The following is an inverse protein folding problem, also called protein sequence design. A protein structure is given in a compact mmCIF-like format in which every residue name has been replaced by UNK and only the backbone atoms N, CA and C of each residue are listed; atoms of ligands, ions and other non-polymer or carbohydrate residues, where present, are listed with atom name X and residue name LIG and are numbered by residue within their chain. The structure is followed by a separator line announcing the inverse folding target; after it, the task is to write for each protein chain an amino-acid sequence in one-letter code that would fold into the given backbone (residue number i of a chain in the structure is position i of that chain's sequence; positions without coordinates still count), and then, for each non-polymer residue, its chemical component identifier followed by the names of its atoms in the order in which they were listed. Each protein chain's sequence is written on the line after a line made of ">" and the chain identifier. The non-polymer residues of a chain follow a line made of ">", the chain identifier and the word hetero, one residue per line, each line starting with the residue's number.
data_IF_389782908692
#
_entry.id   IF_389782908692
#
_cell.length_a   1.000
_cell.length_b   1.000
_cell.length_c   1.000
_cell.angle_alpha   90.00
_cell.angle_beta   90.00
_cell.angle_gamma   90.00
#
_symmetry.space_group_name_H-M   'P 1'
#
loop_
_entity.id
_entity.type
_entity.pdbx_description
1 polymer ?
#
# COMPACT_ATOMS: atom_id res chain seq x y z
N UNK A 1 -1.22 -4.19 -19.55
CA UNK A 1 -0.24 -4.56 -18.77
C UNK A 1 -0.54 -5.71 -17.78
N UNK A 2 -0.21 -6.56 -17.93
CA UNK A 2 -0.81 -7.86 -16.55
C UNK A 2 -0.63 -7.21 -15.21
N UNK A 3 -1.71 -7.54 -14.74
CA UNK A 3 -2.37 -6.46 -13.73
C UNK A 3 -1.50 -7.23 -12.50
N UNK A 4 -0.21 -7.35 -12.57
CA UNK A 4 0.61 -7.91 -11.59
C UNK A 4 0.37 -8.12 -10.53
N UNK A 5 -0.59 -9.11 -10.32
CA UNK A 5 -1.47 -8.99 -8.53
C UNK A 5 -1.45 -7.78 -7.58
N UNK A 6 -1.53 -6.53 -8.32
CA UNK A 6 -1.91 -5.66 -7.30
C UNK A 6 -2.90 -5.17 -7.45
N UNK A 7 -2.84 -4.91 -5.85
CA UNK A 7 -4.55 -4.31 -5.09
C UNK A 7 -4.52 -3.35 -4.51
N UNK A 8 -5.57 -2.96 -4.92
CA UNK A 8 -5.62 -1.51 -3.36
C UNK A 8 -6.59 -2.19 -2.04
N UNK A 9 -5.58 -1.68 -1.32
CA UNK A 9 -6.90 -2.23 0.00
C UNK A 9 -7.07 -0.91 0.78
N UNK A 10 -8.36 -0.34 0.55
CA UNK A 10 -9.41 0.42 0.92
C UNK A 10 -10.09 0.50 2.31
N UNK A 11 -10.08 -0.71 2.41
CA UNK A 11 -10.86 -0.62 3.98
C UNK A 11 -12.47 -1.64 3.67
N UNK A 12 -12.52 -1.62 2.35
CA UNK A 12 -14.46 -1.99 2.00
C UNK A 12 -14.33 -3.61 2.32
N UNK A 13 -13.13 -4.33 2.37
CA UNK A 13 -13.01 -5.61 2.50
C UNK A 13 -13.56 -5.92 3.92
N UNK A 14 -12.90 -5.53 5.31
CA UNK A 14 -13.06 -5.16 6.42
C UNK A 14 -14.34 -5.29 7.09
N UNK A 15 -15.18 -4.41 6.27
CA UNK A 15 -16.49 -3.93 6.65
C UNK A 15 -17.88 -4.91 5.79
N UNK A 16 -17.57 -5.73 5.46
CA UNK A 16 -18.73 -6.95 4.74
C UNK A 16 -18.17 -8.41 5.58
N UNK A 17 -19.40 -8.76 6.21
CA UNK A 17 -19.73 -10.05 6.10
C UNK A 17 -19.04 -10.72 7.45
N UNK A 18 -19.84 -11.62 7.58
CA UNK A 18 -19.99 -12.57 9.22
C UNK A 18 -17.79 -12.83 9.65
N UNK A 19 -18.28 -12.94 10.82
CA UNK A 19 -16.76 -13.04 11.39
C UNK A 19 -16.10 -14.73 10.99
N UNK A 20 -15.30 -14.67 10.37
CA UNK A 20 -14.54 -16.07 9.62
C UNK A 20 -13.92 -17.07 11.20
N UNK A 21 -13.52 -16.37 11.86
CA UNK A 21 -12.59 -16.80 13.13
C UNK A 21 -13.91 -17.06 14.07
N UNK A 22 -13.75 -18.01 14.65
CA UNK A 22 -14.35 -18.60 16.08
C UNK A 22 -14.51 -17.75 17.21
N UNK A 23 -15.60 -17.03 17.44
CA UNK A 23 -15.22 -16.25 18.81
C UNK A 23 -15.00 -17.64 20.19
N UNK A 24 -14.01 -16.93 21.44
CA UNK A 24 -13.84 -17.88 22.28
C UNK A 24 -15.11 -18.13 23.23
N UNK A 25 -14.99 -19.88 23.63
CA UNK A 25 -15.85 -20.06 24.45
C UNK A 25 -15.66 -19.73 25.96
N UNK A 26 -14.76 -18.59 26.52
CA UNK A 26 -14.58 -18.01 27.77
C UNK A 26 -14.09 -16.89 27.84
N UNK A 27 -13.97 -16.14 29.17
CA UNK A 27 -13.22 -15.02 29.54
C UNK A 27 -12.20 -14.69 28.34
N UNK A 28 -11.84 -13.42 28.07
CA UNK A 28 -10.60 -12.88 27.51
C UNK A 28 -10.09 -11.24 27.65
N UNK A 29 -9.91 -11.14 27.54
CA UNK A 29 -9.11 -9.62 27.80
C UNK A 29 -9.49 -9.33 26.54
N UNK A 30 -9.26 -7.52 26.66
CA UNK A 30 -9.33 -6.53 25.29
C UNK A 30 -8.02 -6.88 24.87
N UNK A 31 -6.91 -7.02 25.08
CA UNK A 31 -5.78 -7.21 24.29
C UNK A 31 -5.76 -8.55 23.45
N UNK A 32 -6.43 -9.76 23.95
CA UNK A 32 -6.89 -10.96 23.22
C UNK A 32 -7.85 -10.70 22.08
N UNK A 33 -9.30 -9.84 22.37
CA UNK A 33 -9.81 -9.23 21.18
C UNK A 33 -8.98 -8.52 20.08
N UNK A 34 -8.02 -7.81 20.46
CA UNK A 34 -7.39 -7.37 19.65
C UNK A 34 -6.73 -8.24 18.34
N UNK A 35 -5.92 -8.89 19.12
CA UNK A 35 -5.55 -10.52 18.91
C UNK A 35 -6.13 -11.08 17.39
N UNK A 36 -7.38 -11.43 18.18
CA UNK A 36 -8.91 -11.88 17.16
C UNK A 36 -8.75 -11.40 15.85
N UNK A 37 -9.31 -9.61 16.17
CA UNK A 37 -9.67 -8.58 15.18
C UNK A 37 -8.35 -8.69 14.45
N UNK A 38 -7.07 -8.63 14.47
CA UNK A 38 -6.14 -8.40 13.47
C UNK A 38 -5.67 -10.01 12.87
N UNK A 39 -6.23 -10.59 13.59
CA UNK A 39 -6.26 -12.15 12.93
C UNK A 39 -7.28 -12.58 12.11
N UNK A 40 -8.81 -12.08 11.90
CA UNK A 40 -9.48 -11.57 11.31
C UNK A 40 -9.36 -10.61 10.25
N UNK A 41 -8.84 -9.38 10.66
CA UNK A 41 -8.56 -8.32 9.61
C UNK A 41 -7.43 -9.21 8.47
N UNK A 42 -6.19 -9.55 9.31
CA UNK A 42 -5.46 -10.79 8.29
C UNK A 42 -6.31 -11.95 7.08
N UNK A 43 -6.94 -12.39 8.01
CA UNK A 43 -8.23 -13.29 7.06
C UNK A 43 -8.76 -12.84 5.94
N UNK A 44 -8.92 -11.99 6.33
CA UNK A 44 -10.13 -10.75 4.95
C UNK A 44 -8.88 -10.05 4.20
N UNK A 45 -7.62 -9.77 4.60
CA UNK A 45 -6.43 -9.08 3.84
C UNK A 45 -5.70 -9.84 3.28
N UNK A 46 -6.00 -10.90 2.45
CA UNK A 46 -4.81 -12.22 2.04
C UNK A 46 -3.14 -12.28 2.66
N UNK A 47 -3.80 -12.49 4.14
CA UNK A 47 -2.63 -13.12 5.46
C UNK A 47 -1.94 -11.51 5.57
N UNK A 48 -2.06 -10.27 5.11
CA UNK A 48 -1.42 -9.44 5.28
C UNK A 48 -1.23 -8.87 6.52
N UNK A 49 -0.24 -8.49 7.04
CA UNK A 49 0.18 -7.99 8.43
C UNK A 49 0.19 -6.88 7.77
N UNK A 50 -1.00 -5.50 8.95
CA UNK A 50 -0.77 -4.24 8.55
C UNK A 50 0.07 -3.58 9.31
N UNK A 51 0.15 -2.15 8.92
CA UNK A 51 1.07 -1.61 9.72
C UNK A 51 0.88 -1.37 11.30
N UNK A 52 2.04 -0.83 12.12
CA UNK A 52 1.76 -1.02 13.45
C UNK A 52 0.55 0.68 13.67
N UNK A 53 0.88 1.89 12.97
CA UNK A 53 0.64 3.29 12.44
C UNK A 53 -1.02 2.76 12.41
N UNK A 54 -1.29 2.07 11.57
CA UNK A 54 -2.96 2.02 11.23
C UNK A 54 -3.48 1.01 12.29
N UNK A 55 -2.82 -0.38 12.84
CA UNK A 55 -3.26 -0.36 14.13
C UNK A 55 -3.56 0.21 15.46
N UNK A 56 -2.33 0.97 15.70
CA UNK A 56 -2.68 1.80 17.15
C UNK A 56 -3.76 2.88 16.21
N UNK A 57 -3.73 3.37 15.49
CA UNK A 57 -5.10 4.51 14.83
C UNK A 57 -6.63 3.94 15.57
N UNK A 58 -6.69 2.93 14.88
CA UNK A 58 -8.02 1.90 15.04
C UNK A 58 -8.44 1.48 16.50
N UNK A 59 -7.29 1.21 17.12
CA UNK A 59 -7.50 0.84 18.53
C UNK A 59 -7.64 2.22 19.21
N UNK A 60 -6.94 3.15 18.87
CA UNK A 60 -7.07 4.87 19.54
C UNK A 60 -8.47 4.97 19.26
N UNK A 61 -9.30 5.07 18.01
CA UNK A 61 -10.50 5.57 17.96
C UNK A 61 -11.37 4.39 18.06
N UNK A 62 -11.11 3.06 18.68
CA UNK A 62 -12.84 2.18 19.44
C UNK A 62 -12.13 2.64 20.97
N UNK A 63 -11.20 2.31 21.02
CA UNK A 63 -10.73 2.10 22.55
C UNK A 63 -10.69 3.84 23.05
N UNK A 64 -11.15 4.67 24.28
CA UNK A 64 -11.24 5.49 24.83
C UNK A 64 -9.93 6.18 25.40
N UNK A 65 -9.55 4.97 26.20
CA UNK A 65 -8.74 4.43 26.91
C UNK A 65 -7.77 3.03 26.93
N UNK A 66 -6.98 3.28 25.95
CA UNK A 66 -6.38 2.03 25.52
C UNK A 66 -5.83 1.18 26.42
N UNK A 67 -5.00 1.46 27.38
CA UNK A 67 -4.55 0.37 28.50
C UNK A 67 -5.87 0.26 29.76
N UNK A 68 -7.05 0.76 29.80
CA UNK A 68 -7.94 0.54 30.27
C UNK A 68 -8.59 -0.69 29.37
N UNK A 69 -9.10 -0.60 28.34
CA UNK A 69 -9.37 -1.36 27.17
C UNK A 69 -8.60 -2.90 27.22
N UNK A 70 -7.31 -2.71 27.45
CA UNK A 70 -6.42 -3.83 26.46
C UNK A 70 -6.44 -4.68 28.20
N UNK A 71 -6.75 -4.39 29.18
CA UNK A 71 -6.79 -4.93 30.64
C UNK A 71 -8.69 -5.19 30.83
N UNK A 72 -9.42 -4.73 30.05
CA UNK A 72 -10.99 -5.03 30.55
C UNK A 72 -11.21 -6.59 30.00
N UNK A 73 -11.92 -7.61 30.67
CA UNK A 73 -12.47 -8.64 30.63
C UNK A 73 -13.82 -8.54 30.02
N UNK A 74 -13.81 -9.38 28.88
CA UNK A 74 -14.85 -9.78 28.32
C UNK A 74 -15.59 -10.81 28.29
N UNK A 75 -16.95 -11.55 28.73
CA UNK A 75 -17.60 -12.99 29.14
C UNK A 75 -18.18 -13.19 28.24
N UNK A 76 -18.76 -12.38 27.44
CA UNK A 76 -20.06 -12.23 26.40
C UNK A 76 -19.86 -12.28 25.28
N UNK A 77 -20.39 -12.91 24.05
CA UNK A 77 -20.02 -13.54 23.24
C UNK A 77 -20.73 -12.52 21.86
N UNK A 78 -21.94 -11.86 22.54
CA UNK A 78 -22.22 -10.24 22.03
C UNK A 78 -21.26 -8.89 21.89
N UNK A 79 -20.94 -9.46 23.27
CA UNK A 79 -20.22 -7.78 23.54
C UNK A 79 -18.62 -7.99 22.89
N UNK A 80 -18.31 -9.47 23.23
CA UNK A 80 -17.11 -9.80 22.44
C UNK A 80 -17.02 -9.56 20.52
N UNK A 81 -18.25 -9.51 20.22
CA UNK A 81 -18.25 -9.75 18.90
C UNK A 81 -18.25 -8.18 18.11
N UNK A 82 -19.23 -7.62 19.20
CA UNK A 82 -19.26 -6.09 18.62
C UNK A 82 -17.62 -5.45 19.04
N UNK A 83 -17.07 -5.66 20.31
CA UNK A 83 -15.82 -5.14 20.05
C UNK A 83 -14.69 -5.22 19.46
N UNK A 84 -15.17 -6.51 18.44
CA UNK A 84 -14.21 -7.07 17.18
C UNK A 84 -14.50 -6.59 15.93
N UNK A 85 -15.90 -6.24 16.00
CA UNK A 85 -16.63 -5.48 14.62
C UNK A 85 -16.07 -3.93 14.79
N UNK A 86 -16.28 -3.31 16.13
CA UNK A 86 -15.87 -1.92 16.17
C UNK A 86 -14.15 -1.75 15.27
N UNK A 87 -13.39 -2.68 16.32
CA UNK A 87 -12.07 -2.35 15.87
C UNK A 87 -12.00 -2.94 14.27
N UNK A 88 -12.74 -3.76 13.62
CA UNK A 88 -12.76 -4.00 11.93
C UNK A 88 -12.93 -2.53 11.01
N UNK A 89 -14.40 -1.95 12.01
CA UNK A 89 -15.02 -0.59 11.20
C UNK A 89 -13.60 0.52 11.32
N UNK A 90 -13.33 0.41 12.46
CA UNK A 90 -12.16 1.85 12.86
C UNK A 90 -10.67 1.51 11.59
N UNK A 91 -10.78 0.40 11.53
CA UNK A 91 -9.36 -0.38 10.50
C UNK A 91 -9.42 0.54 9.59
N UNK A 92 -11.17 -0.19 8.91
CA UNK A 92 -11.66 0.14 7.71
C UNK A 92 -11.69 1.34 7.38
N UNK A 93 -12.11 2.68 8.49
CA UNK A 93 -12.25 4.18 8.18
C UNK A 93 -10.71 4.63 7.38
N UNK A 94 -9.56 3.78 8.60
CA UNK A 94 -8.34 4.17 8.73
C UNK A 94 -8.02 3.77 7.29
N UNK A 95 -8.04 2.79 6.76
CA UNK A 95 -7.83 2.33 5.34
C UNK A 95 -8.37 3.02 4.09
N UNK A 96 -9.68 3.79 4.60
CA UNK A 96 -10.52 4.56 3.76
C UNK A 96 -9.74 5.80 3.29
N UNK A 97 -9.26 6.18 4.64
CA UNK A 97 -8.45 7.78 4.68
C UNK A 97 -6.82 7.36 4.09
N UNK A 98 -6.04 6.21 4.21
CA UNK A 98 -4.96 5.87 3.77
C UNK A 98 -4.74 4.18 3.40
N UNK A 99 -5.58 4.28 2.28
CA UNK A 99 -5.36 2.63 1.29
C UNK A 99 -3.93 2.26 1.30
N UNK A 100 -3.62 0.77 1.21
CA UNK A 100 -2.48 0.43 0.58
C UNK A 100 -2.44 0.14 -0.62
N UNK A 101 -1.36 -0.30 -1.22
CA UNK A 101 -1.11 -0.60 -2.53
C UNK A 101 -0.33 -2.30 -1.78
N UNK A 102 -1.58 -3.42 -2.09
CA UNK A 102 -0.39 -4.40 -1.98
C UNK A 102 -0.26 -5.27 -3.40
N UNK A 103 0.62 -6.34 -3.35
CA UNK A 103 1.12 -7.33 -4.23
C UNK A 103 0.84 -8.31 -3.69
N UNK A 104 -0.03 -9.06 -4.51
CA UNK A 104 -0.45 -10.85 -4.07
C UNK A 104 0.67 -11.82 -5.45
N UNK A 105 1.52 -12.66 -4.81
CA UNK A 105 1.89 -13.62 -5.64
C UNK A 105 1.63 -15.10 -5.28
N UNK A 106 0.23 -15.36 -6.36
CA UNK A 106 -0.22 -16.41 -6.43
C UNK A 106 0.53 -17.39 -7.07
N UNK A 107 1.64 -17.07 -7.99
CA UNK A 107 2.42 -17.98 -8.93
C UNK A 107 1.37 -17.73 -10.37
N UNK A 108 0.41 -16.94 -10.79
CA UNK A 108 -0.21 -16.44 -11.99
C UNK A 108 0.93 -15.84 -12.69
N UNK A 109 1.24 -15.28 -12.11
CA UNK A 109 2.46 -14.38 -13.05
C UNK A 109 3.82 -15.00 -13.69
N UNK A 110 3.86 -15.99 -12.90
CA UNK A 110 5.01 -17.25 -13.38
C UNK A 110 4.19 -17.82 -14.56
N UNK A 111 3.24 -18.40 -14.15
CA UNK A 111 2.65 -19.40 -15.25
C UNK A 111 2.60 -18.92 -16.71
N UNK A 112 2.33 -17.89 -16.57
CA UNK A 112 2.45 -16.58 -18.05
C UNK A 112 3.69 -16.56 -18.77
N UNK A 113 4.93 -16.93 -18.49
CA UNK A 113 6.21 -17.43 -18.90
C UNK A 113 6.49 -19.10 -19.08
N UNK A 114 5.37 -20.06 -18.57
CA UNK A 114 5.45 -21.21 -18.72
C UNK A 114 4.82 -21.61 -19.18
N UNK A 115 3.34 -21.12 -19.69
CA UNK A 115 2.79 -21.89 -20.65
C UNK A 115 2.76 -21.60 -21.87
N UNK A 116 3.57 -21.06 -22.46
CA UNK A 116 4.20 -20.84 -23.99
C UNK A 116 5.75 -21.16 -23.85
N UNK A 117 6.13 -21.94 -24.52
CA UNK A 117 7.19 -23.01 -24.34
C UNK A 117 8.62 -21.83 -24.86
N UNK A 118 7.99 -21.00 -26.05
CA UNK A 118 9.39 -20.04 -27.10
C UNK A 118 9.09 -18.13 -25.69
N UNK A 119 8.67 -18.09 -25.26
CA UNK A 119 8.28 -17.51 -24.32
C UNK A 119 9.38 -17.61 -23.14
N UNK A 120 8.89 -18.62 -22.44
CA UNK A 120 10.08 -19.61 -21.52
C UNK A 120 11.44 -19.59 -22.15
N UNK A 121 11.64 -20.01 -22.77
CA UNK A 121 12.86 -20.45 -23.72
C UNK A 121 13.36 -18.72 -23.95
N UNK A 122 13.06 -17.77 -24.68
CA UNK A 122 13.35 -16.26 -24.42
C UNK A 122 14.20 -16.09 -23.41
N UNK A 123 12.90 -15.93 -22.09
CA UNK A 123 13.42 -16.22 -20.71
C UNK A 123 14.46 -16.37 -20.50
N UNK A 124 14.51 -17.68 -20.33
CA UNK A 124 15.88 -18.64 -19.98
C UNK A 124 17.32 -18.39 -20.54
N UNK A 125 17.12 -18.06 -21.70
CA UNK A 125 18.11 -17.14 -22.65
C UNK A 125 18.85 -15.65 -22.40
N UNK A 126 17.76 -14.56 -22.25
CA UNK A 126 18.21 -13.62 -21.63
C UNK A 126 18.83 -13.70 -20.11
N UNK A 127 18.33 -14.64 -19.00
CA UNK A 127 18.69 -14.62 -17.53
C UNK A 127 20.34 -15.40 -18.03
N UNK A 128 20.16 -16.30 -18.59
CA UNK A 128 21.51 -17.22 -18.92
C UNK A 128 22.48 -16.26 -19.32
N UNK A 129 22.49 -15.23 -20.60
CA UNK A 129 23.29 -14.57 -20.93
C UNK A 129 24.02 -13.48 -19.70
N UNK A 130 22.88 -12.55 -19.06
CA UNK A 130 22.88 -11.51 -18.20
C UNK A 130 23.76 -12.54 -17.05
N UNK A 131 23.77 -13.43 -16.64
CA UNK A 131 24.63 -13.86 -15.55
C UNK A 131 25.98 -14.57 -16.21
N UNK A 132 26.12 -15.16 -17.76
CA UNK A 132 27.45 -15.50 -18.27
C UNK A 132 28.37 -14.34 -18.34
N UNK A 133 28.29 -13.46 -17.37
CA UNK A 133 29.30 -12.26 -18.13
C UNK A 133 30.60 -12.46 -18.67
N UNK A 134 31.01 -13.34 -17.97
CA UNK A 134 32.65 -13.58 -18.91
C UNK A 134 32.56 -14.78 -19.88
N UNK A 135 31.52 -14.65 -20.63
CA UNK A 135 30.94 -15.54 -22.07
C UNK A 135 31.64 -17.04 -21.91
N UNK A 136 31.28 -17.90 -20.83
CA UNK A 136 32.00 -18.91 -20.80
C UNK A 136 31.16 -20.27 -21.16
N UNK A 137 30.23 -19.65 -21.63
CA UNK A 137 28.87 -21.06 -21.98
C UNK A 137 28.31 -21.82 -20.95
N UNK A 138 28.83 -21.53 -19.28
CA UNK A 138 28.62 -22.04 -18.11
C UNK A 138 28.12 -21.38 -17.15
N UNK A 139 27.02 -21.93 -16.42
CA UNK A 139 26.83 -21.29 -15.02
C UNK A 139 26.94 -22.36 -13.67
N UNK A 140 27.51 -21.96 -12.80
CA UNK A 140 27.04 -23.12 -11.18
C UNK A 140 25.42 -23.04 -11.41
N UNK A 141 24.82 -23.91 -10.95
CA UNK A 141 23.81 -24.32 -10.28
C UNK A 141 23.31 -23.44 -9.26
N UNK A 142 24.28 -22.74 -8.50
CA UNK A 142 23.90 -22.03 -7.68
C UNK A 142 23.61 -20.31 -8.03
N UNK A 143 23.57 -20.20 -9.60
CA UNK A 143 23.29 -19.16 -10.74
C UNK A 143 21.51 -18.99 -10.21
N UNK A 144 20.99 -19.75 -10.23
CA UNK A 144 19.59 -19.82 -10.33
C UNK A 144 18.82 -18.97 -9.66
N UNK A 145 19.63 -19.15 -8.36
CA UNK A 145 19.14 -18.03 -7.07
C UNK A 145 19.27 -16.79 -7.51
N UNK A 146 19.94 -16.38 -8.24
CA UNK A 146 20.46 -15.19 -9.00
C UNK A 146 19.65 -14.58 -10.09
N UNK A 147 19.03 -15.92 -11.11
CA UNK A 147 18.28 -15.75 -11.93
C UNK A 147 16.90 -15.30 -11.54
N UNK A 148 16.49 -16.23 -10.46
CA UNK A 148 15.54 -15.71 -9.45
C UNK A 148 15.21 -14.59 -8.62
N UNK A 149 16.33 -13.68 -8.10
CA UNK A 149 16.75 -12.60 -7.54
C UNK A 149 16.47 -11.64 -9.33
N UNK A 150 17.00 -12.05 -10.15
CA UNK A 150 16.71 -11.26 -11.35
C UNK A 150 15.55 -11.11 -12.00
N UNK A 151 14.83 -12.11 -11.67
CA UNK A 151 13.31 -11.94 -12.60
C UNK A 151 12.82 -11.11 -11.11
N UNK A 152 13.07 -11.21 -10.06
CA UNK A 152 12.18 -10.45 -8.90
C UNK A 152 10.40 -10.73 -8.87
N UNK A 153 9.86 -9.64 -7.76
CA UNK A 153 8.62 -9.06 -8.11
C UNK A 153 7.67 -8.97 -9.54
N UNK A 154 8.27 -8.42 -10.08
CA UNK A 154 7.65 -7.62 -11.44
C UNK A 154 7.57 -9.37 -11.82
N UNK A 155 8.15 -9.73 -11.87
CA UNK A 155 7.64 -11.37 -12.79
C UNK A 155 7.22 -12.11 -11.76
N UNK A 156 7.06 -12.17 -11.12
CA UNK A 156 6.08 -12.80 -9.79
C UNK A 156 6.97 -13.64 -8.97
N UNK A 157 8.13 -13.78 -8.57
CA UNK A 157 8.93 -14.25 -8.13
C UNK A 157 9.55 -13.36 -6.46
N UNK A 158 8.83 -13.68 -5.44
CA UNK A 158 8.63 -13.22 -4.01
C UNK A 158 10.25 -12.65 -3.85
N UNK A 159 10.54 -11.83 -2.91
CA UNK A 159 11.76 -11.65 -2.44
C UNK A 159 12.51 -12.63 -1.42
N UNK A 160 13.63 -12.60 -1.48
CA UNK A 160 14.52 -13.67 -0.38
C UNK A 160 14.38 -13.09 0.93
N UNK A 161 14.54 -12.13 1.24
CA UNK A 161 14.27 -12.19 2.83
C UNK A 161 13.14 -12.63 3.51
N UNK A 162 11.86 -12.40 2.61
CA UNK A 162 11.04 -12.17 3.70
C UNK A 162 10.45 -14.24 3.14
N UNK A 163 10.67 -14.47 1.86
CA UNK A 163 10.31 -15.89 1.43
C UNK A 163 11.46 -17.02 1.36
N UNK A 164 12.62 -16.88 2.32
CA UNK A 164 13.71 -17.39 2.16
C UNK A 164 13.27 -18.96 2.50
N UNK A 165 12.49 -19.48 3.38
CA UNK A 165 12.07 -21.24 3.36
C UNK A 165 11.80 -21.49 2.35
N UNK A 166 10.61 -20.74 1.45
CA UNK A 166 9.91 -21.37 0.54
C UNK A 166 10.69 -21.32 -0.17
N UNK A 167 11.85 -20.44 -1.10
CA UNK A 167 12.41 -20.47 -2.03
C UNK A 167 13.88 -21.20 -1.91
N UNK A 168 14.37 -21.39 -0.72
CA UNK A 168 15.25 -22.65 -0.20
C UNK A 168 14.88 -23.53 -0.30
N UNK A 169 13.89 -24.20 -0.18
CA UNK A 169 13.20 -25.53 0.18
C UNK A 169 13.17 -26.20 -1.49
N UNK A 170 12.37 -24.86 -2.19
CA UNK A 170 12.89 -25.68 -3.83
C UNK A 170 13.79 -25.61 -4.20
N UNK A 171 14.57 -24.60 -4.15
CA UNK A 171 16.19 -24.84 -4.58
C UNK A 171 16.67 -25.96 -4.20
N UNK A 172 16.51 -26.07 -2.83
CA UNK A 172 16.90 -27.55 -1.96
C UNK A 172 16.62 -28.75 -3.12
N UNK A 173 15.09 -29.24 -2.67
CA UNK A 173 14.38 -29.83 -3.62
C UNK A 173 15.01 -30.57 -4.94
N UNK A 174 15.45 -29.43 -5.99
CA UNK A 174 15.91 -29.48 -7.00
C UNK A 174 17.29 -29.54 -7.07
N UNK A 175 18.48 -29.44 -6.70
CA UNK A 175 19.58 -29.33 -6.12
C UNK A 175 20.58 -28.40 -6.62
N UNK A 176 19.79 -27.26 -6.33
CA UNK A 176 20.29 -25.78 -6.82
C UNK A 176 21.45 -25.14 -6.21
N UNK A 177 21.91 -26.36 -5.10
CA UNK A 177 22.74 -25.23 -4.04
C UNK A 177 24.18 -25.90 -4.70
N UNK A 178 24.41 -26.30 -5.67
CA UNK A 178 25.98 -26.63 -5.94
C UNK A 178 26.25 -25.96 -6.97
N UNK A 179 28.00 -26.06 -6.80
CA UNK A 179 28.97 -25.11 -7.86
C UNK A 179 28.97 -26.11 -9.79
N UNK A 180 28.10 -27.00 -9.67
CA UNK A 180 28.53 -28.09 -10.54
C UNK A 180 27.58 -27.01 -12.27
N UNK A 181 28.54 -27.49 -13.28
CA UNK A 181 28.36 -26.47 -14.11
C UNK A 181 27.34 -26.49 -15.08
N UNK A 182 26.28 -25.93 -15.91
CA UNK A 182 25.41 -25.98 -16.43
C UNK A 182 25.43 -25.02 -17.82
N UNK A 183 25.40 -26.46 -18.68
CA UNK A 183 25.01 -25.00 -19.81
C UNK A 183 23.66 -24.88 -20.10
N UNK A 184 23.41 -23.88 -21.39
CA UNK A 184 21.84 -23.15 -21.70
C UNK A 184 20.77 -24.01 -21.25
N UNK A 185 21.10 -25.00 -21.89
CA UNK A 185 19.80 -25.52 -22.20
C UNK A 185 19.66 -26.21 -20.76
N UNK A 186 20.68 -27.11 -20.25
CA UNK A 186 20.84 -27.46 -18.36
C UNK A 186 19.98 -26.28 -17.41
N UNK A 187 20.67 -25.55 -17.62
CA UNK A 187 20.54 -24.11 -16.66
C UNK A 187 18.47 -24.27 -17.05
N UNK A 188 18.34 -23.60 -18.39
CA UNK A 188 16.53 -24.01 -18.69
C UNK A 188 16.01 -24.85 -18.35
N UNK A 189 16.37 -26.32 -18.14
CA UNK A 189 15.39 -27.02 -17.68
C UNK A 189 15.58 -27.08 -16.42
N UNK A 190 16.75 -26.68 -15.64
CA UNK A 190 15.92 -26.71 -13.65
C UNK A 190 15.72 -25.82 -13.65
N UNK A 191 15.41 -24.29 -14.36
CA UNK A 191 14.93 -23.49 -14.07
C UNK A 191 13.29 -23.04 -14.27
N UNK A 192 12.90 -23.77 -15.26
CA UNK A 192 11.61 -24.41 -15.74
C UNK A 192 11.31 -25.44 -14.12
N UNK A 193 11.70 -26.62 -14.10
CA UNK A 193 11.08 -27.05 -12.82
C UNK A 193 11.13 -26.10 -11.50
N UNK A 194 11.92 -25.39 -11.21
CA UNK A 194 12.01 -24.49 -9.81
C UNK A 194 10.49 -23.70 -10.13
N UNK A 195 10.72 -22.76 -11.30
CA UNK A 195 9.68 -22.00 -11.65
C UNK A 195 8.04 -22.50 -11.61
N UNK A 196 7.87 -24.08 -11.82
CA UNK A 196 6.71 -24.91 -11.74
C UNK A 196 6.51 -24.76 -10.37
N UNK A 197 7.48 -25.39 -9.64
CA UNK A 197 6.90 -25.79 -8.18
C UNK A 197 6.83 -23.83 -7.35
N UNK A 198 7.65 -23.44 -7.86
CA UNK A 198 7.28 -21.78 -7.19
C UNK A 198 5.77 -21.45 -7.54
N UNK A 199 5.25 -21.48 -8.53
CA UNK A 199 4.29 -21.58 -8.97
C UNK A 199 2.92 -22.14 -7.86
N UNK A 200 3.51 -23.41 -8.31
CA UNK A 200 2.13 -24.15 -7.50
C UNK A 200 1.85 -24.13 -5.73
N UNK A 201 3.48 -23.63 -5.61
CA UNK A 201 3.66 -23.29 -3.76
C UNK A 201 3.07 -22.13 -3.62
N UNK A 202 2.97 -21.32 -4.48
CA UNK A 202 2.19 -19.86 -4.18
C UNK A 202 0.72 -20.10 -4.41
N UNK A 203 0.52 -20.99 -5.58
CA UNK A 203 -0.91 -21.07 -5.83
C UNK A 203 -1.67 -21.98 -4.52
N UNK A 204 -1.17 -22.53 -3.79
CA UNK A 204 -1.79 -23.28 -2.57
C UNK A 204 -1.53 -22.20 -1.56
N UNK A 205 -0.55 -21.33 -1.16
CA UNK A 205 -0.16 -19.83 -0.61
C UNK A 205 0.55 -18.93 -0.81
N UNK A 206 -0.46 -18.11 -0.96
CA UNK A 206 -0.04 -16.79 -1.93
C UNK A 206 1.13 -15.88 -0.96
N UNK A 207 1.43 -15.15 -1.06
CA UNK A 207 2.61 -14.35 -0.53
C UNK A 207 1.91 -12.87 -0.88
N UNK A 208 2.31 -11.98 0.01
CA UNK A 208 0.89 -10.64 0.07
C UNK A 208 2.60 -9.90 0.24
N UNK A 209 2.59 -8.38 -0.16
CA UNK A 209 3.35 -7.67 0.14
C UNK A 209 2.48 -6.00 0.21
N UNK A 210 3.18 -5.36 1.33
CA UNK A 210 2.67 -4.11 1.11
C UNK A 210 3.80 -3.33 0.22
N UNK A 211 3.02 -2.59 -0.62
CA UNK A 211 4.04 -1.66 -1.83
C UNK A 211 4.17 -0.54 -1.38
N UNK A 212 5.21 0.08 -1.06
CA UNK A 212 5.54 1.56 -0.96
C UNK A 212 5.29 2.58 -1.39
N UNK A 213 3.95 2.41 -1.60
CA UNK A 213 3.09 3.49 -2.59
C UNK A 213 2.39 4.37 -2.01
N UNK A 214 2.23 5.39 -1.88
CA UNK A 214 1.17 6.49 -1.20
C UNK A 214 0.02 6.68 -2.08
N UNK A 215 -1.36 6.57 -1.73
CA UNK A 215 -2.36 6.57 -2.44
C UNK A 215 -3.60 8.09 -1.60
N UNK A 216 -3.14 9.32 -2.47
CA UNK A 216 -3.92 10.36 -2.64
C UNK A 216 -5.45 10.16 -3.45
N UNK A 217 -6.50 9.64 -2.44
CA UNK A 217 -8.16 9.69 -3.14
C UNK A 217 -9.06 10.75 -2.73
N UNK A 218 -8.86 11.60 -1.73
CA UNK A 218 -9.53 12.52 -1.62
C UNK A 218 -10.03 12.28 -0.11
N UNK A 219 -10.65 10.98 0.02
CA UNK A 219 -11.47 10.81 1.39
C UNK A 219 -11.41 11.90 2.53
N UNK A 220 -9.28 11.90 2.85
CA UNK A 220 -9.04 12.61 4.04
C UNK A 220 -10.06 14.25 3.79
N UNK A 221 -9.59 14.03 2.92
CA UNK A 221 -10.09 16.26 2.59
C UNK A 221 -11.90 16.49 2.36
N UNK A 222 -12.46 15.25 1.92
CA UNK A 222 -13.87 14.66 2.22
C UNK A 222 -14.33 15.08 3.55
N UNK A 223 -13.61 14.19 4.42
CA UNK A 223 -13.77 14.09 5.42
C UNK A 223 -13.69 15.27 6.39
N UNK A 224 -12.79 15.99 6.29
CA UNK A 224 -12.90 17.15 6.84
C UNK A 224 -13.54 18.01 6.39
N UNK A 225 -14.16 18.13 4.72
CA UNK A 225 -15.14 18.97 4.65
C UNK A 225 -16.48 18.82 5.09
N UNK A 226 -16.70 17.54 5.09
CA UNK A 226 -18.31 17.11 5.89
C UNK A 226 -18.47 17.22 7.22
N UNK A 227 -17.07 17.85 7.81
CA UNK A 227 -17.46 18.28 9.46
C UNK A 227 -16.83 19.18 9.11
N UNK A 228 -18.00 20.46 9.86
CA UNK A 228 -17.77 21.73 10.00
C UNK A 228 -17.02 22.20 11.46
N UNK A 229 -16.96 21.14 12.05
CA UNK A 229 -16.10 21.64 13.78
C UNK A 229 -14.43 21.42 13.13
N UNK A 230 -14.07 19.98 12.35
CA UNK A 230 -13.00 20.28 11.70
C UNK A 230 -12.56 20.82 11.02
N UNK A 231 -13.55 21.11 10.15
CA UNK A 231 -13.33 22.59 9.21
C UNK A 231 -12.94 23.12 9.09
N UNK A 232 -13.71 24.04 10.26
CA UNK A 232 -13.34 25.53 11.20
C UNK A 232 -12.29 25.58 11.44
N UNK A 233 -12.01 24.82 12.72
CA UNK A 233 -10.46 24.54 12.97
C UNK A 233 -9.20 24.20 12.54
N UNK A 234 -9.75 23.35 11.69
CA UNK A 234 -8.31 23.43 10.46
C UNK A 234 -8.39 24.74 9.49
N UNK A 235 -9.40 25.27 8.88
CA UNK A 235 -9.60 26.67 8.51
C UNK A 235 -8.58 27.41 9.49
N UNK A 236 -8.82 27.67 10.50
CA UNK A 236 -8.23 28.98 11.53
C UNK A 236 -6.61 28.19 11.52
N UNK A 237 -5.98 27.16 11.73
CA UNK A 237 -4.98 27.17 11.55
C UNK A 237 -3.94 27.45 10.36
N UNK A 238 -5.16 26.92 9.50
CA UNK A 238 -4.36 27.51 7.76
C UNK A 238 -4.01 28.79 7.57
N UNK A 239 -5.77 29.69 8.13
CA UNK A 239 -5.19 31.12 8.16
C UNK A 239 -4.21 31.75 8.59
N UNK A 240 -3.95 31.19 10.03
CA UNK A 240 -2.72 31.92 10.52
C UNK A 240 -1.36 31.65 9.77
N UNK A 241 -1.49 30.40 9.26
CA UNK A 241 -0.23 30.22 8.60
C UNK A 241 0.33 31.18 7.46
N UNK A 242 -1.27 31.08 6.73
CA UNK A 242 -1.73 32.07 5.43
C UNK A 242 -0.74 33.69 5.67
N UNK A 243 -1.26 33.75 6.85
CA UNK A 243 -0.57 35.83 7.23
C UNK A 243 0.83 35.36 7.26
N UNK A 244 1.52 34.69 7.87
CA UNK A 244 2.55 34.39 8.03
C UNK A 244 3.50 33.98 6.57
N UNK A 245 2.46 32.86 5.82
CA UNK A 245 3.59 32.81 4.59
C UNK A 245 3.62 34.07 3.35
N UNK A 246 2.66 34.72 3.46
CA UNK A 246 2.60 36.03 2.43
C UNK A 246 3.37 36.92 3.04
N UNK A 247 3.92 37.86 1.95
CA UNK A 247 5.21 38.92 1.90
C UNK A 247 4.08 39.78 1.34
N UNK A 248 3.17 40.29 1.53
CA UNK A 248 2.25 41.49 1.28
C UNK A 248 0.62 41.00 1.25
N UNK A 249 0.19 42.36 0.14
CA UNK A 249 -1.01 41.20 -0.88
C UNK A 249 -1.10 39.98 -1.52
N UNK A 250 -2.04 39.47 -0.98
CA UNK A 250 -2.53 37.42 -1.95
C UNK A 250 -2.71 38.19 -2.93
N UNK A 251 -2.00 36.67 -3.97
CA UNK A 251 -2.27 36.61 -5.06
C UNK A 251 -2.65 35.63 -5.21
N UNK A 252 -2.80 35.06 -6.76
CA UNK A 252 -3.51 33.38 -7.13
C UNK A 252 -1.99 32.47 -7.02
N UNK A 253 -0.81 32.73 -7.16
CA UNK A 253 0.40 32.64 -7.17
C UNK A 253 0.98 32.16 -5.82
N UNK A 254 1.00 33.00 -5.13
CA UNK A 254 0.82 33.06 -3.49
C UNK A 254 0.21 31.79 -2.71
N UNK A 255 -1.32 32.28 -3.69
CA UNK A 255 -1.95 30.83 -2.68
C UNK A 255 -1.23 29.78 -3.31
N UNK A 256 -1.55 29.62 -4.37
CA UNK A 256 -0.77 28.20 -5.19
C UNK A 256 0.73 27.67 -4.33
N UNK A 257 1.37 28.71 -4.17
CA UNK A 257 2.57 28.26 -3.42
C UNK A 257 2.25 27.96 -1.48
N UNK A 258 1.61 28.72 -1.44
CA UNK A 258 0.95 28.59 -0.03
C UNK A 258 0.22 27.30 0.08
N UNK A 259 -0.61 26.34 -1.09
CA UNK A 259 -1.19 24.76 -1.06
C UNK A 259 -0.16 24.03 -1.10
N UNK A 260 1.66 23.98 -2.34
CA UNK A 260 2.27 23.34 -2.60
C UNK A 260 2.97 23.49 -0.93
N UNK A 261 3.09 23.68 -0.47
CA UNK A 261 4.11 24.45 1.10
C UNK A 261 3.34 23.49 2.22
N UNK A 262 2.04 24.06 1.56
CA UNK A 262 0.91 23.50 3.28
C UNK A 262 0.08 21.89 3.01
N UNK A 263 0.76 21.24 1.48
CA UNK A 263 -0.44 20.24 1.09
C UNK A 263 -0.46 19.29 2.04
N UNK A 264 0.53 18.49 1.83
CA UNK A 264 1.10 17.56 2.92
C UNK A 264 0.74 17.39 4.39
N UNK A 265 0.55 18.40 4.94
CA UNK A 265 -0.69 18.63 6.43
C UNK A 265 -2.16 18.45 6.03
N UNK A 266 -2.50 18.48 4.38
CA UNK A 266 -3.69 18.59 4.24
C UNK A 266 -4.03 16.98 3.47
N UNK A 267 -3.33 16.14 3.50
CA UNK A 267 -3.35 15.28 2.73
C UNK A 267 -3.29 15.45 1.50
N UNK A 268 -2.57 16.63 1.01
CA UNK A 268 -2.74 16.74 -0.95
C UNK A 268 -1.67 16.38 -1.29
N UNK A 269 -1.31 15.60 -2.53
CA UNK A 269 -0.36 14.75 -3.13
C UNK A 269 0.57 15.91 -2.86
N UNK A 270 2.19 15.69 -3.08
CA UNK A 270 3.26 16.49 -3.17
C UNK A 270 3.60 17.23 -4.57
N UNK A 271 3.61 18.08 -5.02
CA UNK A 271 4.44 18.29 -6.73
C UNK A 271 5.13 17.95 -6.93
N UNK A 272 6.09 18.05 -5.99
CA UNK A 272 7.97 17.49 -6.78
C UNK A 272 7.69 15.87 -6.65
N UNK A 273 6.49 15.47 -6.76
CA UNK A 273 6.66 13.89 -6.61
C UNK A 273 6.36 12.87 -8.72
N UNK A 274 5.89 14.16 -9.12
CA UNK A 274 5.66 13.52 -10.24
C UNK A 274 4.82 14.96 -11.39
N UNK A 275 4.91 14.96 -12.65
CA UNK A 275 4.23 15.82 -13.57
C UNK A 275 3.14 16.17 -13.42
N UNK A 276 2.16 14.86 -13.06
CA UNK A 276 1.03 14.71 -13.27
C UNK A 276 0.24 15.63 -12.07
N UNK A 277 1.14 15.30 -10.95
CA UNK A 277 0.61 16.38 -9.80
C UNK A 277 0.76 17.85 -10.03
N UNK A 278 1.94 18.28 -11.03
CA UNK A 278 1.96 19.28 -11.19
C UNK A 278 0.62 19.62 -11.98
N UNK A 279 0.57 19.21 -12.90
CA UNK A 279 -0.61 19.57 -13.87
C UNK A 279 -2.28 19.23 -12.69
N UNK A 280 -2.34 18.24 -12.12
CA UNK A 280 -3.66 18.77 -11.28
C UNK A 280 -3.75 19.56 -10.33
N UNK A 281 -2.54 20.63 -9.73
CA UNK A 281 -2.64 21.93 -8.68
C UNK A 281 -2.85 22.91 -10.11
N UNK A 282 -2.03 22.64 -11.16
CA UNK A 282 -2.29 23.95 -12.40
C UNK A 282 -3.45 23.88 -13.32
N UNK A 283 -4.51 22.57 -13.00
CA UNK A 283 -5.44 22.22 -14.06
C UNK A 283 -7.28 22.88 -12.10
N UNK A 284 -6.59 22.41 -10.86
CA UNK A 284 -7.33 22.92 -10.13
C UNK A 284 -7.37 24.59 -9.83
N UNK A 285 -5.84 25.82 -10.05
CA UNK A 285 -5.78 26.35 -9.72
C UNK A 285 -6.05 27.58 -11.51
N UNK A 286 -6.23 27.20 -12.07
CA UNK A 286 -6.41 27.84 -13.39
C UNK A 286 -7.62 28.07 -13.67
N UNK A 287 -9.03 27.37 -12.75
CA UNK A 287 -10.75 27.89 -12.37
C UNK A 287 -11.10 28.79 -11.72
N UNK A 288 -10.11 28.65 -10.43
CA UNK A 288 -10.27 29.30 -9.28
C UNK A 288 -9.65 31.03 -9.15
N UNK A 289 -10.48 31.98 -9.59
CA UNK A 289 -11.41 33.20 -9.55
C UNK A 289 -9.95 33.66 -8.91
N UNK A 290 -9.42 34.57 -9.71
CA UNK A 290 -8.21 35.85 -9.24
C UNK A 290 -8.51 36.49 -7.61
N UNK A 291 -7.86 36.64 -6.91
CA UNK A 291 -7.15 36.78 -5.56
C UNK A 291 -6.99 38.10 -5.56
N UNK A 292 -7.75 39.06 -5.26
CA UNK A 292 -7.30 40.50 -5.59
C UNK A 292 -7.38 41.00 -3.97
N UNK A 293 -5.97 41.56 -3.60
CA UNK A 293 -6.02 42.18 -2.23
C UNK A 293 -5.82 41.07 -1.23
N UNK A 294 -5.68 41.50 0.15
CA UNK A 294 -5.92 41.23 1.27
C UNK A 294 -6.80 40.56 1.58
N UNK A 295 -6.56 39.15 1.84
CA UNK A 295 -7.95 37.69 2.11
C UNK A 295 -8.54 37.79 3.58
N UNK A 296 -9.63 38.29 4.02
CA UNK A 296 -10.04 37.99 5.09
C UNK A 296 -9.91 36.67 5.66
N UNK A 297 -10.45 36.62 6.70
CA UNK A 297 -10.50 35.08 7.57
C UNK A 297 -12.02 34.37 6.42
N UNK A 298 -12.54 35.27 6.20
CA UNK A 298 -13.83 34.87 5.83
C UNK A 298 -13.48 34.36 4.30
N UNK A 299 -13.33 35.17 3.18
CA UNK A 299 -12.69 35.01 2.48
C UNK A 299 -12.08 33.66 1.93
N UNK A 300 -10.95 33.58 2.60
CA UNK A 300 -9.93 32.79 2.64
C UNK A 300 -10.61 31.53 2.83
N UNK A 301 -11.66 30.90 3.38
CA UNK A 301 -12.42 29.94 4.16
C UNK A 301 -13.09 29.53 2.77
N UNK A 302 -13.77 31.23 2.30
CA UNK A 302 -14.81 30.34 0.79
C UNK A 302 -13.52 29.44 -0.09
N UNK A 303 -12.57 30.46 -0.73
CA UNK A 303 -11.29 30.13 -1.14
C UNK A 303 -10.75 28.51 -0.81
N UNK A 304 -10.36 28.47 0.26
CA UNK A 304 -9.85 27.57 0.15
C UNK A 304 -11.10 26.02 0.35
N UNK A 305 -12.82 26.44 0.60
CA UNK A 305 -13.29 25.60 0.29
C UNK A 305 -12.81 24.91 -0.69
N UNK A 306 -13.41 26.14 -1.57
CA UNK A 306 -13.37 26.00 -3.09
C UNK A 306 -12.29 24.85 -3.55
N UNK A 307 -11.37 25.44 -3.24
CA UNK A 307 -10.24 24.42 -3.72
C UNK A 307 -10.30 22.64 -3.17
N UNK A 308 -10.16 23.10 -2.25
CA UNK A 308 -10.30 21.53 -0.95
C UNK A 308 -11.36 20.79 -2.20
N UNK A 309 -12.74 21.18 -2.22
CA UNK A 309 -13.93 20.44 -3.24
C UNK A 309 -13.80 20.21 -4.55
N UNK A 310 -12.71 21.30 -5.41
CA UNK A 310 -11.69 20.49 -6.86
C UNK A 310 -11.02 19.53 -6.30
N UNK A 311 -10.45 19.72 -5.23
CA UNK A 311 -8.93 18.56 -5.35
C UNK A 311 -9.95 17.20 -4.65
N UNK A 312 -10.99 17.11 -4.37
CA UNK A 312 -11.81 15.84 -3.70
C UNK A 312 -12.55 15.47 -5.29
N UNK A 313 -12.95 16.26 -5.65
CA UNK A 313 -13.78 16.00 -7.12
C UNK A 313 -12.70 15.03 -8.27
N UNK A 314 -11.47 15.64 -8.41
CA UNK A 314 -10.14 15.39 -9.09
C UNK A 314 -9.48 13.92 -8.17
N UNK A 315 -9.35 13.79 -7.18
CA UNK A 315 -8.89 13.18 -6.57
C UNK A 315 -9.82 12.00 -6.46
N UNK A 316 -11.12 11.56 -6.26
CA UNK A 316 -11.95 10.85 -6.67
C UNK A 316 -12.00 10.12 -8.23
N UNK A 317 -12.08 10.73 -8.79
CA UNK A 317 -12.17 10.41 -9.98
C UNK A 317 -11.08 9.93 -10.74
N UNK A 318 -10.09 10.43 -10.40
CA UNK A 318 -8.58 9.84 -10.59
C UNK A 318 -7.50 9.69 -9.60
N UNK A 319 -7.25 8.85 -8.86
CA UNK A 319 -6.90 8.96 -7.48
C UNK A 319 -5.14 8.99 -8.06
N UNK A 320 -4.58 9.42 -7.30
CA UNK A 320 -2.79 9.92 -7.24
C UNK A 320 -1.74 8.72 -6.75
N UNK A 321 -1.49 7.97 -7.32
CA UNK A 321 -0.15 6.85 -6.70
C UNK A 321 0.73 7.67 -6.87
N UNK A 322 1.29 7.62 -5.32
CA UNK A 322 3.21 7.90 -5.63
C UNK A 322 3.76 7.37 -4.84
N UNK A 323 5.17 6.71 -5.77
CA UNK A 323 5.91 5.64 -5.20
C UNK A 323 6.43 6.24 -4.09
N UNK A 324 7.10 6.32 -3.11
CA UNK A 324 8.06 6.61 -1.93
C UNK A 324 9.05 6.42 -1.89
N UNK A 325 9.44 5.49 -3.17
CA UNK A 325 11.05 4.90 -3.64
C UNK A 325 11.41 3.86 -2.23
N UNK A 326 12.12 2.90 -2.46
CA UNK A 326 12.55 2.13 -1.41
C UNK A 326 13.49 2.85 -0.69
N UNK A 327 12.88 3.68 0.99
CA UNK A 327 13.56 4.13 1.49
C UNK A 327 15.10 2.92 2.48
N UNK A 328 16.01 3.73 1.95
CA UNK A 328 17.58 3.82 3.19
C UNK A 328 16.93 3.93 4.27
N UNK A 329 16.97 2.78 4.86
CA UNK A 329 16.72 3.18 6.46
C UNK A 329 18.09 4.29 6.72
#
# INVERSE_FOLDING_TARGET
>A
MADGGLMLIDGNQLRDGDLRLPLPGATVTGAHLVELAESEAAARLFGLSLPESLRSAALRRMAGDVDIFLTEEFSDAESMKQKLEEYLVALADELKDDPLVVLVLDGSAIRIFLDDEDDFAMLAENLFTELDVDDKGKLGKNEIQNALVHMGVEMGVPPFPETNDLLKNILKKHGAEGGEQLGQAQFAQLLQAILQDLADALAKKHVTFIQNVKVFNGSKLKKILADKELFDNEIEGLFQDWIAYRSGEGNKETLQGFFVAKGRKLGLPPPESNEAVLLLYDQIFSVINDITGDLTRVSFQEVVKNILEKFVEQLEANPMFIDMGSGVN
#
